data_IF_025624829078
#
_entry.id   IF_025624829078
#
_cell.length_a   1.000
_cell.length_b   1.000
_cell.length_c   1.000
_cell.angle_alpha   90.00
_cell.angle_beta   90.00
_cell.angle_gamma   90.00
#
_symmetry.space_group_name_H-M   'P 1'
#
loop_
_entity.id
_entity.type
_entity.pdbx_description
1 polymer ?
#
# COMPACT_ATOMS: atom_id res chain seq x y z
N UNK A 1 26.52 0.63 18.03
CA UNK A 1 26.27 2.05 17.83
C UNK A 1 24.62 1.76 16.56
N UNK A 2 23.80 1.39 17.36
CA UNK A 2 22.57 1.61 17.30
C UNK A 2 21.45 2.19 17.18
N UNK A 3 21.55 3.31 16.43
CA UNK A 3 20.91 4.92 16.74
C UNK A 3 20.85 5.58 15.55
N UNK A 4 19.88 5.69 14.44
CA UNK A 4 19.82 6.68 13.34
C UNK A 4 18.45 7.21 13.68
N UNK A 5 18.18 8.32 14.09
CA UNK A 5 17.23 9.31 13.61
C UNK A 5 16.04 8.64 12.86
N UNK A 6 15.12 8.64 13.90
CA UNK A 6 13.61 8.37 13.88
C UNK A 6 13.02 10.45 14.00
N UNK A 7 13.34 10.68 12.46
CA UNK A 7 12.82 12.09 12.28
C UNK A 7 11.16 12.18 12.75
N UNK A 8 10.64 12.77 13.52
CA UNK A 8 9.58 13.17 14.20
C UNK A 8 7.92 13.37 13.33
N UNK A 9 8.54 14.08 12.07
CA UNK A 9 7.55 15.44 11.26
C UNK A 9 6.98 14.53 9.89
N UNK A 10 7.80 13.42 9.42
CA UNK A 10 7.51 12.72 8.53
C UNK A 10 6.70 11.41 8.56
N UNK A 11 5.41 11.48 8.30
CA UNK A 11 4.06 10.90 8.43
C UNK A 11 4.62 9.47 8.17
N UNK A 12 5.07 8.71 8.80
CA UNK A 12 5.66 7.14 8.53
C UNK A 12 4.29 6.68 8.39
N UNK A 13 3.19 7.07 9.00
CA UNK A 13 1.40 6.15 9.11
C UNK A 13 1.15 6.38 7.71
N UNK A 14 1.78 6.70 6.66
CA UNK A 14 0.81 7.08 5.61
C UNK A 14 1.88 5.89 4.26
N UNK A 15 3.02 5.90 4.70
CA UNK A 15 3.50 4.69 3.94
C UNK A 15 3.48 3.33 4.46
N UNK A 16 3.41 3.50 6.04
CA UNK A 16 3.18 2.09 6.53
C UNK A 16 1.62 1.15 6.40
N UNK A 17 0.94 2.69 6.38
CA UNK A 17 -1.12 1.92 6.06
C UNK A 17 -1.09 1.90 4.50
N UNK A 18 -0.23 2.08 3.56
CA UNK A 18 -0.18 1.91 2.44
C UNK A 18 0.16 0.17 2.40
N UNK A 19 1.32 0.14 2.76
CA UNK A 19 1.98 -1.29 2.22
C UNK A 19 1.33 -2.47 3.25
N UNK A 20 0.55 -1.61 4.51
CA UNK A 20 -0.21 -2.76 4.69
C UNK A 20 -1.91 -2.81 4.73
N UNK A 21 -2.22 -2.27 3.49
CA UNK A 21 -3.55 -2.41 3.08
C UNK A 21 -2.87 -3.02 1.82
N UNK A 22 -1.83 -2.91 1.20
CA UNK A 22 -1.39 -3.41 -0.14
C UNK A 22 -1.27 -4.98 -0.05
N UNK A 23 -0.52 -5.47 1.08
CA UNK A 23 -0.13 -6.62 1.41
C UNK A 23 -1.01 -7.36 1.84
N UNK A 24 -2.44 -7.29 2.04
CA UNK A 24 -4.04 -7.86 2.37
C UNK A 24 -4.79 -7.57 1.00
N UNK A 25 -4.54 -6.77 0.20
CA UNK A 25 -4.77 -7.10 -1.32
C UNK A 25 -4.18 -7.98 -2.17
N UNK A 26 -2.63 -8.11 -2.03
CA UNK A 26 -1.86 -9.20 -2.65
C UNK A 26 -2.53 -10.78 -1.84
N UNK A 27 -2.83 -10.83 -0.92
CA UNK A 27 -3.46 -11.97 -0.21
C UNK A 27 -4.80 -12.10 -1.24
N UNK A 28 -5.62 -11.25 -0.95
CA UNK A 28 -7.12 -11.42 -1.65
C UNK A 28 -6.97 -11.65 -2.86
N UNK A 29 -6.02 -11.51 -3.75
CA UNK A 29 -5.70 -11.37 -5.42
C UNK A 29 -5.42 -12.67 -5.87
N UNK A 30 -5.24 -13.75 -4.36
CA UNK A 30 -4.76 -14.72 -5.00
C UNK A 30 -6.28 -16.15 -5.23
N UNK A 31 -7.11 -15.36 -4.30
CA UNK A 31 -8.27 -15.73 -4.37
C UNK A 31 -9.34 -14.98 -5.02
N UNK A 32 -9.11 -14.09 -5.83
CA UNK A 32 -10.02 -12.80 -6.55
C UNK A 32 -9.49 -12.30 -7.35
N UNK A 33 -8.93 -13.05 -8.90
CA UNK A 33 -7.95 -12.33 -9.75
C UNK A 33 -8.57 -11.63 -10.59
N UNK A 34 -10.53 -11.30 -9.86
CA UNK A 34 -10.55 -9.64 -10.89
C UNK A 34 -9.79 -8.58 -10.14
N UNK A 35 -9.35 -8.50 -9.31
CA UNK A 35 -8.71 -7.06 -8.60
C UNK A 35 -6.87 -7.93 -8.92
N UNK A 36 -6.47 -9.33 -9.33
CA UNK A 36 -4.84 -9.40 -8.90
C UNK A 36 -3.86 -8.21 -10.02
N UNK A 37 -4.82 -7.76 -11.39
CA UNK A 37 -4.08 -6.62 -12.09
C UNK A 37 -3.94 -5.25 -11.52
N UNK A 38 -4.65 -4.92 -10.83
CA UNK A 38 -4.90 -3.55 -9.95
C UNK A 38 -4.18 -3.61 -8.96
N UNK A 39 -3.82 -4.63 -8.22
CA UNK A 39 -3.22 -5.17 -7.10
C UNK A 39 -1.42 -4.98 -7.32
N UNK A 40 -0.82 -5.64 -8.73
CA UNK A 40 0.38 -5.86 -9.03
C UNK A 40 0.56 -4.26 -9.68
N UNK A 41 -0.29 -3.61 -10.14
CA UNK A 41 0.45 -1.90 -10.38
C UNK A 41 0.83 -1.42 -9.25
N UNK A 42 -0.12 -1.50 -7.84
CA UNK A 42 0.20 -0.85 -6.97
C UNK A 42 0.92 -1.31 -5.97
N UNK A 43 1.11 -2.19 -6.11
CA UNK A 43 2.42 -3.02 -5.39
C UNK A 43 3.77 -2.71 -6.37
N UNK A 44 3.93 -1.77 -6.85
CA UNK A 44 5.09 -1.14 -7.18
C UNK A 44 5.27 -0.43 -6.57
N UNK A 45 4.33 0.54 -6.07
CA UNK A 45 4.33 1.60 -5.66
C UNK A 45 4.59 1.58 -3.94
N UNK A 46 4.75 0.36 -3.62
CA UNK A 46 5.04 0.18 -1.89
C UNK A 46 5.97 1.21 -1.19
N UNK A 47 7.28 1.26 -2.12
CA UNK A 47 8.54 1.46 -1.86
C UNK A 47 8.30 3.80 -1.36
N UNK A 48 7.81 4.06 -2.51
CA UNK A 48 7.32 5.61 -2.55
C UNK A 48 5.63 5.88 -2.75
N UNK A 49 5.00 5.62 -1.75
CA UNK A 49 3.37 5.64 -2.21
C UNK A 49 3.31 7.42 -2.50
N UNK A 50 2.42 7.60 -3.02
CA UNK A 50 1.68 8.56 -3.35
C UNK A 50 -0.10 8.87 -2.75
N UNK A 51 -0.32 10.11 -2.85
CA UNK A 51 -1.77 9.86 -2.80
C UNK A 51 -2.93 9.88 -3.42
N UNK A 52 -2.29 9.66 -4.78
CA UNK A 52 -3.05 9.04 -5.87
C UNK A 52 -3.34 7.50 -5.89
N UNK A 53 -2.07 7.08 -5.48
CA UNK A 53 -1.72 5.26 -5.12
C UNK A 53 -2.52 4.84 -4.08
N UNK A 54 -2.93 5.93 -3.29
CA UNK A 54 -3.75 5.29 -1.83
C UNK A 54 -4.91 5.43 -2.26
N UNK A 55 -5.68 6.70 -3.18
CA UNK A 55 -7.01 6.65 -3.81
C UNK A 55 -7.16 5.19 -4.40
N UNK A 56 -6.44 4.62 -5.46
CA UNK A 56 -6.78 4.04 -6.05
C UNK A 56 -6.65 2.65 -5.15
N UNK A 57 -5.77 2.62 -3.99
CA UNK A 57 -5.90 1.02 -3.12
C UNK A 57 -7.39 1.28 -2.69
N UNK A 58 -7.70 2.54 -1.89
CA UNK A 58 -9.39 2.87 -1.65
C UNK A 58 -9.91 2.52 -2.83
N UNK A 59 -10.26 2.73 -4.05
CA UNK A 59 -11.13 2.53 -5.10
C UNK A 59 -10.95 1.07 -5.04
N UNK A 60 -10.35 -0.24 -4.93
CA UNK A 60 -9.70 -1.51 -5.42
C UNK A 60 -10.89 -2.02 -3.79
N UNK A 61 -10.32 -1.58 -2.92
CA UNK A 61 -10.90 -1.68 -1.58
C UNK A 61 -12.42 -1.32 -1.48
N UNK A 62 -13.25 -0.43 -2.17
CA UNK A 62 -14.62 -0.30 -2.61
C UNK A 62 -15.30 -1.24 -3.43
N UNK A 63 -14.87 -1.80 -3.95
CA UNK A 63 -15.03 -2.78 -4.90
C UNK A 63 -14.99 -3.97 -4.68
N UNK A 64 -14.43 -4.03 -3.83
CA UNK A 64 -13.79 -5.38 -2.91
C UNK A 64 -15.34 -5.63 -1.94
#
# INVERSE_FOLDING_TARGET
NHHLEEYPDQVPTNKERYQRLVGRLIYLSHTRPDIAYAVSVVSQFMHSPSEDHMNAVLQILRYL
#
